data_IF_492764356396
#
_entry.id   IF_492764356396
#
_cell.length_a   1.000
_cell.length_b   1.000
_cell.length_c   1.000
_cell.angle_alpha   90.00
_cell.angle_beta   90.00
_cell.angle_gamma   90.00
#
_symmetry.space_group_name_H-M   'P 1'
#
loop_
_entity.id
_entity.type
_entity.pdbx_description
1 polymer ?
#
# COMPACT_ATOMS: atom_id res chain seq x y z
N UNK A 1 -59.50 22.18 23.54
CA UNK A 1 -60.08 23.31 24.57
C UNK A 1 -59.92 24.83 23.93
N UNK A 2 -60.72 25.20 23.41
CA UNK A 2 -62.06 25.29 23.30
C UNK A 2 -62.20 27.23 23.20
N UNK A 3 -62.58 27.70 22.76
CA UNK A 3 -63.04 28.90 22.60
C UNK A 3 -64.25 29.00 23.45
N UNK A 4 -64.58 30.09 24.73
CA UNK A 4 -65.80 29.73 25.20
C UNK A 4 -65.71 30.65 26.37
N UNK A 5 -66.51 31.77 26.42
CA UNK A 5 -67.12 32.04 28.08
C UNK A 5 -65.99 32.68 28.78
N UNK A 6 -65.86 34.29 28.23
CA UNK A 6 -66.13 35.31 29.52
C UNK A 6 -67.07 36.45 29.50
N UNK A 7 -68.09 35.56 29.58
CA UNK A 7 -69.58 36.36 30.08
C UNK A 7 -69.24 37.78 30.69
N UNK A 8 -69.96 38.34 30.09
CA UNK A 8 -70.88 39.79 30.95
C UNK A 8 -71.07 39.54 32.65
N UNK A 9 -70.30 40.36 33.22
CA UNK A 9 -70.50 40.56 34.56
C UNK A 9 -71.84 41.73 34.53
N UNK A 10 -72.46 41.76 34.45
CA UNK A 10 -73.62 42.75 34.98
C UNK A 10 -73.86 42.84 36.49
N UNK A 11 -73.11 43.63 36.93
CA UNK A 11 -72.75 43.57 38.38
C UNK A 11 -74.84 44.22 38.95
N UNK A 12 -75.62 43.51 38.84
CA UNK A 12 -76.94 44.30 39.33
C UNK A 12 -76.78 44.63 40.64
N UNK A 13 -77.13 45.63 41.37
CA UNK A 13 -76.79 46.38 42.92
C UNK A 13 -78.38 46.09 43.16
N UNK A 14 -78.83 44.92 44.16
CA UNK A 14 -79.69 44.66 44.58
C UNK A 14 -79.50 45.06 46.24
N UNK A 15 -79.14 46.43 46.49
CA UNK A 15 -79.11 46.91 48.03
C UNK A 15 -80.20 47.51 48.60
N UNK A 16 -81.24 47.61 49.26
CA UNK A 16 -82.39 48.36 49.70
C UNK A 16 -82.22 49.95 49.81
N UNK A 17 -82.95 50.48 48.51
CA UNK A 17 -83.70 51.89 47.85
C UNK A 17 -83.94 52.27 49.52
N UNK A 18 -82.88 53.25 50.20
CA UNK A 18 -83.82 54.12 50.85
C UNK A 18 -84.23 55.12 50.53
N UNK A 19 -85.31 55.45 50.71
CA UNK A 19 -86.62 56.17 50.32
C UNK A 19 -85.38 57.98 50.89
N UNK A 20 -85.24 58.68 49.57
CA UNK A 20 -84.71 59.66 49.86
C UNK A 20 -85.93 61.08 48.84
N UNK A 21 -86.40 61.70 50.15
CA UNK A 21 -87.65 62.51 49.76
C UNK A 21 -88.08 63.48 48.31
N UNK A 22 -88.83 63.77 47.50
CA UNK A 22 -88.72 64.25 47.01
C UNK A 22 -88.28 65.61 47.47
N UNK A 23 -87.09 65.92 46.36
CA UNK A 23 -86.30 67.14 46.64
C UNK A 23 -86.12 67.55 45.38
N UNK A 24 -86.40 68.51 45.17
CA UNK A 24 -86.32 69.80 43.66
C UNK A 24 -84.37 69.40 43.07
N UNK A 25 -84.27 68.23 42.52
CA UNK A 25 -82.90 67.84 41.48
C UNK A 25 -82.87 69.45 40.70
N UNK A 26 -82.36 70.44 41.56
CA UNK A 26 -81.85 71.88 41.00
C UNK A 26 -80.64 71.12 40.65
N UNK A 27 -80.10 71.30 39.21
CA UNK A 27 -79.24 71.20 39.03
C UNK A 27 -78.66 72.05 39.20
N UNK A 28 -77.57 72.13 40.39
CA UNK A 28 -76.23 73.10 40.71
C UNK A 28 -75.38 72.75 40.41
N UNK A 29 -75.17 73.75 39.30
CA UNK A 29 -74.69 74.63 38.38
C UNK A 29 -73.35 74.47 39.69
N UNK A 30 -72.51 73.86 39.52
CA UNK A 30 -71.46 74.32 40.97
C UNK A 30 -70.54 75.43 40.20
N UNK A 31 -70.55 76.68 40.45
CA UNK A 31 -69.88 77.62 39.98
C UNK A 31 -68.95 77.55 41.22
N UNK A 32 -67.93 76.66 41.88
CA UNK A 32 -67.31 75.62 42.55
C UNK A 32 -66.06 75.90 41.82
N UNK A 33 -65.96 76.22 40.49
CA UNK A 33 -64.49 76.44 39.78
C UNK A 33 -63.46 77.29 40.39
N UNK A 34 -64.22 78.53 41.00
CA UNK A 34 -62.95 79.79 41.27
C UNK A 34 -63.03 80.47 39.58
N UNK A 35 -61.97 81.47 39.82
CA UNK A 35 -61.18 82.14 38.88
C UNK A 35 -60.83 81.59 37.79
N UNK A 36 -61.08 81.65 36.10
CA UNK A 36 -60.37 81.29 35.35
C UNK A 36 -59.12 80.87 35.47
N UNK A 37 -58.27 80.48 34.30
CA UNK A 37 -56.99 80.27 34.59
C UNK A 37 -56.60 81.44 33.72
N UNK A 38 -55.23 81.82 34.64
CA UNK A 38 -54.27 82.90 34.28
C UNK A 38 -53.39 82.75 32.78
N UNK A 39 -53.05 83.39 32.09
CA UNK A 39 -52.61 83.04 31.14
C UNK A 39 -50.67 82.19 31.49
N UNK A 40 -50.55 82.70 32.24
CA UNK A 40 -49.38 81.70 33.28
C UNK A 40 -49.76 80.42 33.36
N UNK A 41 -50.84 79.81 33.82
CA UNK A 41 -51.39 78.77 34.65
C UNK A 41 -51.78 77.64 33.20
N UNK A 42 -51.98 78.46 31.91
CA UNK A 42 -52.56 77.69 30.84
C UNK A 42 -51.19 77.34 29.93
N UNK A 43 -49.90 78.36 29.98
CA UNK A 43 -48.64 78.16 29.52
C UNK A 43 -48.47 76.85 30.52
N UNK A 44 -48.00 76.34 31.52
CA UNK A 44 -47.96 75.59 32.17
C UNK A 44 -48.03 73.75 31.95
N UNK A 45 -49.49 74.35 31.72
CA UNK A 45 -50.58 72.80 31.12
C UNK A 45 -49.71 72.54 29.88
N UNK A 46 -50.03 73.61 28.70
CA UNK A 46 -49.37 73.48 27.38
C UNK A 46 -47.83 73.09 27.37
N UNK A 47 -47.48 73.46 28.05
CA UNK A 47 -45.58 72.69 28.27
C UNK A 47 -45.73 71.34 28.42
N UNK A 48 -46.72 70.73 29.56
CA UNK A 48 -46.66 69.71 29.35
C UNK A 48 -47.55 68.54 28.59
N UNK A 49 -47.99 69.30 27.57
CA UNK A 49 -48.73 68.60 26.23
C UNK A 49 -48.05 68.84 25.17
N UNK A 50 -46.99 70.03 25.35
CA UNK A 50 -45.97 69.87 24.27
C UNK A 50 -44.92 68.51 24.56
N UNK A 51 -44.66 67.88 25.61
CA UNK A 51 -43.75 67.29 26.23
C UNK A 51 -44.49 66.13 25.99
N UNK A 52 -45.61 65.88 25.76
CA UNK A 52 -46.35 64.47 25.29
C UNK A 52 -46.27 64.76 24.04
N UNK A 53 -46.92 65.47 22.78
CA UNK A 53 -46.70 65.43 21.67
C UNK A 53 -44.85 64.95 21.53
N UNK A 54 -43.98 65.53 22.22
CA UNK A 54 -42.53 65.17 21.40
C UNK A 54 -42.49 63.22 21.76
N UNK A 55 -43.13 62.84 23.08
CA UNK A 55 -42.99 61.68 23.18
C UNK A 55 -43.79 60.81 22.52
N UNK A 56 -45.04 61.25 22.28
CA UNK A 56 -45.82 60.26 21.91
C UNK A 56 -46.26 60.49 19.84
N UNK A 57 -45.17 61.44 19.29
CA UNK A 57 -45.88 61.80 18.18
C UNK A 57 -46.64 62.41 17.56
N UNK A 58 -47.92 62.66 18.68
CA UNK A 58 -49.08 62.96 18.61
C UNK A 58 -49.48 64.38 18.60
N UNK A 59 -49.94 64.97 17.56
CA UNK A 59 -50.14 66.62 17.55
C UNK A 59 -51.06 67.02 18.88
N UNK A 60 -50.41 68.10 19.93
CA UNK A 60 -51.13 68.73 21.27
C UNK A 60 -52.61 69.16 20.74
N UNK A 61 -53.10 69.45 20.25
CA UNK A 61 -54.31 69.71 19.82
C UNK A 61 -55.52 67.91 20.26
N UNK A 62 -54.68 67.14 20.16
CA UNK A 62 -55.51 65.59 20.45
C UNK A 62 -55.18 65.49 21.66
N UNK A 63 -54.03 65.66 22.50
CA UNK A 63 -54.33 65.52 24.33
C UNK A 63 -55.19 66.71 24.79
N UNK A 64 -55.24 68.29 23.87
CA UNK A 64 -56.00 69.07 24.63
C UNK A 64 -57.40 68.49 24.27
N UNK A 65 -57.97 67.85 22.75
CA UNK A 65 -59.46 67.45 23.31
C UNK A 65 -59.72 66.60 24.12
N UNK A 66 -59.03 65.48 24.43
CA UNK A 66 -58.94 64.40 25.03
C UNK A 66 -59.30 65.06 26.79
N UNK A 67 -58.10 66.15 26.77
CA UNK A 67 -58.09 66.58 28.33
C UNK A 67 -59.45 67.34 28.47
N UNK A 68 -60.18 68.38 27.57
CA UNK A 68 -61.21 68.73 27.25
C UNK A 68 -62.91 67.88 27.44
N UNK A 69 -62.34 66.88 26.44
CA UNK A 69 -63.64 66.26 27.17
C UNK A 69 -63.68 65.03 28.34
N UNK A 70 -62.44 64.94 29.09
CA UNK A 70 -62.37 64.45 30.70
C UNK A 70 -62.75 64.78 31.35
N UNK A 71 -62.31 66.57 31.47
CA UNK A 71 -62.68 67.54 32.86
C UNK A 71 -64.25 68.10 32.49
N UNK A 72 -64.79 67.84 31.06
CA UNK A 72 -65.92 68.75 30.40
C UNK A 72 -66.28 70.20 30.61
N UNK A 73 -65.38 70.43 29.69
CA UNK A 73 -65.08 71.84 29.17
C UNK A 73 -64.89 72.03 27.91
N UNK A 74 -64.87 73.16 27.26
CA UNK A 74 -65.23 73.05 25.78
C UNK A 74 -63.58 73.41 25.08
N UNK A 75 -63.16 74.86 25.98
CA UNK A 75 -61.84 74.89 25.72
C UNK A 75 -61.06 75.45 27.06
N UNK A 76 -59.61 75.88 27.03
CA UNK A 76 -58.89 75.97 27.76
C UNK A 76 -59.29 77.56 28.17
N UNK A 77 -59.67 78.22 27.69
CA UNK A 77 -60.03 79.29 28.29
C UNK A 77 -61.25 79.66 29.21
N UNK A 78 -61.93 78.18 29.23
CA UNK A 78 -63.37 78.11 30.10
C UNK A 78 -63.16 77.25 31.67
N UNK A 79 -61.47 77.29 31.14
CA UNK A 79 -61.14 76.35 32.36
C UNK A 79 -60.83 76.88 34.01
N UNK A 80 -61.41 76.42 34.49
CA UNK A 80 -61.31 77.12 35.99
C UNK A 80 -60.13 76.63 37.08
N UNK A 81 -59.57 76.81 37.88
CA UNK A 81 -58.98 76.79 38.77
C UNK A 81 -59.43 75.92 39.30
N UNK A 82 -60.24 75.34 40.36
CA UNK A 82 -60.61 74.01 40.39
C UNK A 82 -60.83 73.03 39.55
N UNK A 83 -60.10 72.91 38.05
CA UNK A 83 -59.98 72.22 37.58
C UNK A 83 -58.42 71.73 37.10
N UNK A 84 -57.84 72.77 37.55
CA UNK A 84 -56.25 72.88 36.99
C UNK A 84 -55.69 71.73 37.86
N UNK A 85 -56.04 71.60 38.87
CA UNK A 85 -55.09 70.22 39.52
C UNK A 85 -55.38 68.81 38.94
N UNK A 86 -56.42 68.54 38.36
CA UNK A 86 -57.32 67.30 38.05
C UNK A 86 -56.52 67.26 36.08
N UNK A 87 -56.57 68.80 35.63
CA UNK A 87 -56.00 68.90 34.16
C UNK A 87 -54.15 68.50 34.67
N UNK A 88 -53.29 68.93 35.37
CA UNK A 88 -51.93 68.35 35.65
C UNK A 88 -51.95 66.88 36.25
N UNK A 89 -52.88 66.37 36.83
CA UNK A 89 -52.70 64.67 37.43
C UNK A 89 -52.93 64.07 36.29
N UNK A 90 -53.93 64.74 35.34
CA UNK A 90 -54.36 63.66 33.97
C UNK A 90 -52.85 63.71 33.29
N UNK A 91 -52.39 64.95 32.41
CA UNK A 91 -50.96 65.06 31.58
C UNK A 91 -49.96 64.50 32.58
N UNK A 92 -49.82 64.38 33.94
CA UNK A 92 -48.70 63.48 34.51
C UNK A 92 -48.34 62.18 34.46
N UNK A 93 -50.26 61.62 34.75
CA UNK A 93 -50.24 60.42 34.09
C UNK A 93 -49.62 59.68 32.89
N UNK A 94 -50.26 60.57 31.95
CA UNK A 94 -50.03 59.86 30.39
C UNK A 94 -48.45 60.23 30.46
N UNK A 95 -47.42 61.30 30.84
CA UNK A 95 -46.11 61.49 30.53
C UNK A 95 -45.07 60.07 31.26
N UNK A 96 -45.84 59.64 32.88
CA UNK A 96 -45.34 58.80 33.70
C UNK A 96 -45.87 57.53 32.35
N UNK A 97 -47.04 57.05 31.82
CA UNK A 97 -47.31 56.63 30.93
C UNK A 97 -46.32 55.93 29.98
N UNK A 98 -46.01 57.06 29.24
CA UNK A 98 -45.13 57.21 27.98
C UNK A 98 -43.19 56.75 28.72
N UNK A 99 -43.18 57.09 29.70
CA UNK A 99 -41.93 56.66 30.01
C UNK A 99 -41.53 55.51 30.57
N UNK A 100 -42.49 54.80 30.69
CA UNK A 100 -42.93 53.18 31.25
C UNK A 100 -43.07 52.37 30.15
N UNK A 101 -43.84 52.56 28.88
CA UNK A 101 -43.92 52.06 27.68
C UNK A 101 -42.07 52.30 27.38
N UNK A 102 -41.68 53.26 27.43
CA UNK A 102 -40.26 53.35 26.63
C UNK A 102 -39.05 52.39 27.64
N UNK A 103 -39.18 52.01 28.37
CA UNK A 103 -38.53 51.55 29.23
C UNK A 103 -39.02 49.55 28.73
N UNK A 104 -39.92 49.45 28.36
CA UNK A 104 -40.63 48.10 28.39
C UNK A 104 -40.14 47.84 26.55
N UNK A 105 -40.12 48.80 25.95
CA UNK A 105 -39.69 48.55 24.49
C UNK A 105 -37.88 47.84 24.17
N UNK A 106 -37.10 48.99 25.33
CA UNK A 106 -36.12 48.69 25.70
C UNK A 106 -35.53 47.15 25.93
N UNK A 107 -36.45 46.67 26.88
CA UNK A 107 -36.55 45.41 27.52
C UNK A 107 -36.69 44.04 26.24
N UNK A 108 -37.41 44.23 25.51
CA UNK A 108 -37.93 43.44 24.25
C UNK A 108 -36.68 42.77 23.14
N UNK A 109 -36.23 44.29 23.20
CA UNK A 109 -35.31 44.00 22.37
C UNK A 109 -33.83 43.38 22.72
N UNK A 110 -33.45 43.97 24.25
CA UNK A 110 -32.43 43.06 24.45
C UNK A 110 -32.96 41.61 24.71
N UNK A 111 -34.16 41.07 25.03
CA UNK A 111 -34.72 39.81 25.14
C UNK A 111 -34.45 39.38 23.89
N UNK A 112 -34.76 39.68 22.62
CA UNK A 112 -34.39 39.34 21.51
C UNK A 112 -32.84 38.86 21.16
N UNK A 113 -32.07 40.21 21.57
CA UNK A 113 -30.76 40.27 20.90
C UNK A 113 -30.08 39.16 21.56
N UNK A 114 -30.05 38.46 23.18
CA UNK A 114 -29.82 37.57 23.73
C UNK A 114 -30.28 36.12 22.76
N UNK A 115 -31.37 35.93 22.82
CA UNK A 115 -32.07 34.77 22.10
C UNK A 115 -31.17 34.62 21.29
N UNK A 116 -30.95 35.44 20.12
CA UNK A 116 -30.23 35.42 18.79
C UNK A 116 -28.67 35.14 19.01
N UNK A 117 -28.20 35.47 20.20
CA UNK A 117 -26.74 35.74 20.62
C UNK A 117 -26.58 33.56 21.13
N UNK A 118 -27.82 33.38 22.04
CA UNK A 118 -27.85 31.91 22.25
C UNK A 118 -27.92 30.96 20.71
N UNK A 119 -28.79 31.18 20.02
CA UNK A 119 -28.81 30.80 18.75
C UNK A 119 -27.06 30.76 18.35
N UNK A 120 -26.54 31.60 18.09
CA UNK A 120 -25.18 31.42 17.62
C UNK A 120 -24.18 30.88 18.51
N UNK A 121 -24.46 31.05 19.61
CA UNK A 121 -23.96 29.83 20.53
C UNK A 121 -23.74 28.58 20.29
N UNK A 122 -25.09 28.01 20.15
CA UNK A 122 -25.84 26.85 19.55
C UNK A 122 -24.80 26.40 18.58
N UNK A 123 -25.55 26.99 16.99
CA UNK A 123 -24.70 26.73 16.14
C UNK A 123 -22.90 26.42 15.79
N UNK A 124 -22.28 27.50 16.92
CA UNK A 124 -21.00 27.53 17.03
C UNK A 124 -20.57 25.96 17.85
N UNK A 125 -21.16 25.82 18.98
CA UNK A 125 -21.06 24.80 19.80
C UNK A 125 -21.14 22.96 18.80
N UNK A 126 -22.42 23.32 18.48
CA UNK A 126 -22.50 22.30 17.37
C UNK A 126 -21.50 22.24 16.18
N UNK A 127 -20.89 23.22 15.09
CA UNK A 127 -19.58 23.26 14.84
C UNK A 127 -18.37 22.67 15.42
N UNK A 128 -18.09 23.41 16.90
CA UNK A 128 -17.21 22.44 16.82
C UNK A 128 -16.95 20.99 17.30
N UNK A 129 -17.92 20.71 17.66
CA UNK A 129 -18.29 19.56 18.24
C UNK A 129 -17.78 18.77 16.57
N UNK A 130 -18.87 19.06 15.92
CA UNK A 130 -18.23 18.28 14.03
C UNK A 130 -16.86 18.51 13.98
N UNK A 131 -15.99 19.56 14.09
CA UNK A 131 -14.85 19.25 13.96
C UNK A 131 -13.62 18.28 14.91
N UNK A 132 -14.04 18.89 15.81
CA UNK A 132 -13.78 17.72 16.81
C UNK A 132 -13.90 16.29 16.77
N UNK A 133 -14.71 15.72 15.98
CA UNK A 133 -15.21 14.24 15.43
C UNK A 133 -14.79 14.29 14.40
N UNK A 134 -14.15 15.40 13.06
CA UNK A 134 -13.45 15.03 12.42
C UNK A 134 -11.87 14.75 12.56
N UNK A 135 -11.48 15.58 13.50
CA UNK A 135 -10.20 15.12 14.10
C UNK A 135 -9.79 14.60 14.39
N UNK A 136 -10.72 13.16 15.34
CA UNK A 136 -10.97 12.07 16.18
C UNK A 136 -10.68 11.68 14.71
N UNK A 137 -11.65 11.12 14.01
CA UNK A 137 -11.22 10.26 12.87
C UNK A 137 -10.23 10.55 11.99
N UNK A 138 -9.85 11.62 11.36
CA UNK A 138 -8.49 12.01 11.03
C UNK A 138 -7.30 11.04 12.20
N UNK A 139 -7.53 11.08 13.21
CA UNK A 139 -6.23 10.80 13.66
C UNK A 139 -6.61 9.36 13.97
N UNK A 140 -7.51 8.67 13.88
CA UNK A 140 -7.97 7.35 13.92
C UNK A 140 -7.35 6.74 12.38
N UNK A 141 -7.54 7.18 11.27
CA UNK A 141 -7.12 7.19 9.84
C UNK A 141 -5.53 7.02 10.05
N UNK A 142 -5.16 8.16 10.27
CA UNK A 142 -3.34 7.93 10.80
C UNK A 142 -2.98 7.21 11.77
N UNK A 143 -3.50 6.93 12.56
CA UNK A 143 -2.87 5.67 12.99
C UNK A 143 -3.16 4.03 13.19
N UNK A 144 -4.00 3.80 11.94
CA UNK A 144 -4.16 2.86 11.21
C UNK A 144 -3.59 2.88 10.03
N UNK A 145 -2.67 3.89 9.20
CA UNK A 145 -1.43 4.22 8.25
C UNK A 145 -0.26 3.53 9.30
N UNK A 146 -0.33 4.68 9.99
CA UNK A 146 1.07 4.19 10.55
C UNK A 146 1.16 2.66 11.30
N UNK A 147 -0.04 1.84 11.56
CA UNK A 147 0.25 1.04 11.63
C UNK A 147 -0.04 -0.19 10.38
N UNK A 148 -0.18 0.28 9.77
CA UNK A 148 0.19 -0.23 7.87
C UNK A 148 1.41 -0.32 7.75
N UNK A 149 2.20 0.69 7.51
CA UNK A 149 3.10 0.96 7.59
C UNK A 149 4.05 0.19 8.34
N UNK A 150 3.77 0.05 9.80
CA UNK A 150 4.76 -0.76 10.37
C UNK A 150 4.73 -2.38 9.95
N UNK A 151 2.95 -3.07 9.55
CA UNK A 151 3.49 -4.29 9.15
C UNK A 151 3.88 -4.48 7.88
N UNK A 152 3.90 -2.85 6.89
CA UNK A 152 4.87 -3.95 5.44
C UNK A 152 6.39 -3.58 6.00
N UNK A 153 6.73 -2.97 7.16
CA UNK A 153 8.16 -2.48 7.39
C UNK A 153 8.68 -4.07 7.28
N UNK A 154 7.92 -5.14 8.59
CA UNK A 154 7.98 -5.79 9.14
C UNK A 154 7.87 -7.30 7.91
N UNK A 155 7.02 -7.22 6.83
CA UNK A 155 6.87 -7.88 6.15
C UNK A 155 8.69 -7.83 5.10
N UNK A 156 8.70 -6.27 5.30
CA UNK A 156 10.05 -6.04 4.10
C UNK A 156 11.18 -6.70 4.93
N UNK A 157 11.40 -6.43 6.22
CA UNK A 157 12.47 -7.45 6.79
C UNK A 157 11.93 -8.76 6.97
N UNK A 158 11.68 -9.44 6.94
CA UNK A 158 11.31 -10.92 6.60
C UNK A 158 11.72 -11.34 5.47
N UNK A 159 11.08 -10.63 4.40
CA UNK A 159 11.42 -10.57 3.17
C UNK A 159 13.15 -10.56 3.27
N UNK A 160 13.46 -9.42 3.30
CA UNK A 160 15.04 -9.51 3.11
C UNK A 160 16.12 -10.51 4.26
N UNK A 161 15.24 -11.00 5.28
CA UNK A 161 15.75 -12.06 5.77
C UNK A 161 16.09 -13.40 5.06
N UNK A 162 14.60 -13.32 4.57
CA UNK A 162 15.06 -14.91 3.55
C UNK A 162 15.85 -15.12 2.41
N UNK A 163 15.73 -13.76 1.93
CA UNK A 163 16.82 -13.31 0.63
C UNK A 163 18.34 -13.53 0.86
N UNK A 164 18.32 -12.97 1.96
CA UNK A 164 19.81 -13.22 2.34
C UNK A 164 20.23 -14.65 3.19
N UNK A 165 18.62 -15.58 3.41
CA UNK A 165 19.46 -16.66 3.76
C UNK A 165 19.27 -17.76 2.75
N UNK A 166 18.57 -17.39 1.82
CA UNK A 166 19.02 -18.61 0.14
C UNK A 166 20.47 -17.81 0.04
N UNK A 167 20.71 -16.21 -0.43
CA UNK A 167 21.90 -16.68 -0.31
C UNK A 167 23.16 -16.76 -0.34
N UNK A 168 22.58 -17.26 1.21
CA UNK A 168 24.07 -18.11 2.04
C UNK A 168 24.00 -19.42 1.56
N UNK A 169 22.71 -19.91 1.25
CA UNK A 169 22.56 -21.29 1.09
C UNK A 169 23.25 -21.52 -0.07
N UNK A 170 23.14 -20.34 -1.24
CA UNK A 170 23.60 -20.33 -2.85
C UNK A 170 25.11 -19.96 -2.69
N UNK A 171 25.63 -19.78 -2.25
CA UNK A 171 26.81 -19.10 -1.62
C UNK A 171 27.85 -20.76 -1.20
N UNK A 172 27.01 -20.90 -0.11
CA UNK A 172 27.53 -22.35 0.31
C UNK A 172 27.72 -23.62 -0.37
N UNK A 173 26.37 -23.46 -1.22
CA UNK A 173 26.60 -24.84 -2.53
C UNK A 173 27.48 -24.68 -3.54
N UNK A 174 27.57 -23.29 -3.97
CA UNK A 174 28.60 -23.05 -5.17
C UNK A 174 30.25 -22.97 -4.23
N UNK A 175 30.20 -22.89 -3.12
CA UNK A 175 31.94 -23.31 -2.45
C UNK A 175 32.08 -25.05 -2.21
N UNK A 176 30.49 -25.78 -2.65
CA UNK A 176 30.61 -27.12 -2.72
C UNK A 176 30.86 -27.41 -3.54
N UNK A 177 30.22 -27.01 -4.49
CA UNK A 177 30.74 -27.43 -6.42
C UNK A 177 32.32 -27.07 -6.83
N UNK A 178 32.70 -25.76 -6.41
CA UNK A 178 33.83 -25.51 -6.16
C UNK A 178 34.69 -26.24 -6.13
N UNK A 179 35.00 -27.10 -4.70
CA UNK A 179 35.73 -27.79 -4.13
C UNK A 179 35.48 -29.19 -5.05
N UNK A 180 34.43 -29.95 -5.82
CA UNK A 180 33.70 -30.69 -6.64
C UNK A 180 34.68 -30.66 -7.74
N UNK A 181 34.54 -29.64 -8.48
CA UNK A 181 35.16 -29.20 -9.44
C UNK A 181 36.63 -29.45 -9.38
N UNK A 182 37.29 -28.60 -8.60
CA UNK A 182 38.52 -29.02 -8.15
C UNK A 182 39.13 -30.44 -7.90
N UNK A 183 38.53 -31.28 -7.34
CA UNK A 183 38.79 -33.00 -6.88
C UNK A 183 38.69 -33.47 -8.32
N UNK A 184 37.86 -33.29 -9.24
CA UNK A 184 37.28 -33.54 -10.38
C UNK A 184 38.22 -33.37 -11.48
N UNK A 185 38.89 -32.22 -11.26
CA UNK A 185 39.69 -31.39 -12.53
C UNK A 185 41.10 -32.35 -12.60
N UNK A 186 41.62 -32.47 -11.06
CA UNK A 186 42.95 -33.44 -10.71
C UNK A 186 42.52 -34.74 -10.93
N UNK A 187 41.17 -35.44 -10.92
CA UNK A 187 41.56 -36.67 -10.82
C UNK A 187 41.46 -37.02 -12.53
N UNK A 188 40.86 -36.34 -13.45
CA UNK A 188 41.02 -36.00 -14.55
C UNK A 188 42.15 -36.31 -15.42
N UNK A 189 42.93 -34.98 -14.20
CA UNK A 189 44.49 -34.76 -15.05
C UNK A 189 45.26 -35.82 -14.57
N UNK A 190 44.80 -36.68 -13.77
CA UNK A 190 45.93 -38.18 -13.36
C UNK A 190 45.39 -39.15 -13.96
N UNK A 191 44.04 -39.12 -14.56
CA UNK A 191 43.64 -40.29 -15.40
C UNK A 191 44.38 -40.47 -16.92
N UNK A 192 44.24 -38.85 -17.18
CA UNK A 192 44.45 -38.54 -18.73
C UNK A 192 46.35 -38.54 -18.69
N UNK A 193 47.07 -38.41 -17.45
CA UNK A 193 48.36 -38.77 -17.63
C UNK A 193 48.36 -40.04 -17.53
N UNK A 194 47.78 -41.17 -16.75
CA UNK A 194 47.65 -42.79 -16.92
C UNK A 194 47.71 -43.23 -18.43
N UNK A 195 46.67 -42.90 -19.08
CA UNK A 195 46.07 -43.06 -20.17
C UNK A 195 47.41 -42.53 -21.30
N UNK A 196 47.85 -41.34 -21.30
CA UNK A 196 49.22 -41.07 -22.04
C UNK A 196 50.76 -41.86 -21.87
N UNK A 197 50.56 -42.32 -20.50
CA UNK A 197 51.29 -43.14 -20.08
C UNK A 197 51.27 -45.10 -20.70
N UNK A 198 49.90 -44.96 -20.54
CA UNK A 198 49.75 -46.31 -21.12
C UNK A 198 50.02 -46.42 -22.65
N UNK A 199 49.69 -45.41 -23.46
CA UNK A 199 49.70 -45.50 -24.65
C UNK A 199 51.39 -44.63 -25.39
N UNK A 200 51.63 -44.63 -24.29
CA UNK A 200 53.65 -44.59 -24.64
C UNK A 200 54.24 -45.82 -24.67
N UNK A 201 53.84 -46.32 -23.13
CA UNK A 201 54.26 -47.78 -23.21
C UNK A 201 53.63 -48.72 -24.17
N UNK A 202 52.07 -48.44 -24.46
CA UNK A 202 52.13 -49.55 -25.68
C UNK A 202 52.46 -48.93 -26.91
N UNK A 203 52.85 -48.41 -27.50
CA UNK A 203 53.38 -47.68 -28.63
C UNK A 203 55.15 -48.33 -28.25
N UNK A 204 55.51 -48.49 -27.55
CA UNK A 204 57.21 -48.34 -27.21
C UNK A 204 56.87 -50.33 -27.24
N UNK A 205 56.16 -50.92 -26.82
CA UNK A 205 56.08 -51.94 -26.74
C UNK A 205 55.98 -52.53 -28.41
N UNK A 206 54.97 -52.26 -28.97
CA UNK A 206 54.72 -52.76 -30.58
C UNK A 206 56.06 -52.59 -31.19
N UNK A 207 57.07 -51.01 -31.05
CA UNK A 207 58.09 -50.36 -31.80
C UNK A 207 59.21 -51.65 -31.18
N UNK A 208 59.33 -52.15 -30.01
CA UNK A 208 60.27 -53.15 -29.71
C UNK A 208 59.97 -54.39 -30.55
N UNK A 209 58.64 -55.04 -29.76
CA UNK A 209 58.68 -56.00 -30.39
C UNK A 209 58.46 -56.45 -32.13
N UNK A 210 58.45 -55.14 -33.01
CA UNK A 210 59.04 -54.87 -34.71
C UNK A 210 60.16 -55.31 -34.95
N UNK A 211 61.08 -54.28 -34.07
CA UNK A 211 62.20 -54.55 -33.86
C UNK A 211 62.97 -55.69 -33.48
N UNK A 212 62.45 -56.21 -32.82
CA UNK A 212 63.34 -57.93 -32.31
C UNK A 212 62.29 -58.78 -33.63
N UNK A 213 61.33 -59.00 -33.68
CA UNK A 213 61.12 -59.50 -35.16
C UNK A 213 61.81 -58.92 -36.35
N UNK A 214 62.21 -58.32 -36.68
CA UNK A 214 62.99 -58.07 -37.67
C UNK A 214 64.41 -58.17 -37.71
N UNK A 215 65.06 -57.99 -36.51
CA UNK A 215 66.38 -58.74 -35.93
C UNK A 215 66.25 -60.07 -36.04
N UNK A 216 65.11 -60.61 -35.46
CA UNK A 216 65.09 -62.44 -35.89
C UNK A 216 64.95 -63.09 -37.45
N UNK A 217 64.23 -61.89 -37.93
CA UNK A 217 64.15 -62.12 -39.52
C UNK A 217 64.97 -62.06 -40.19
N UNK A 218 66.21 -61.10 -39.72
CA UNK A 218 67.31 -61.13 -40.83
C UNK A 218 68.02 -61.95 -39.99
N UNK A 219 68.41 -62.38 -38.78
CA UNK A 219 69.01 -63.43 -38.16
C UNK A 219 68.95 -65.56 -38.99
N UNK A 220 67.30 -65.14 -39.06
CA UNK A 220 67.24 -66.53 -40.18
C UNK A 220 67.79 -66.04 -41.26
N UNK A 221 67.62 -64.88 -41.77
CA UNK A 221 68.03 -64.91 -43.69
C UNK A 221 69.06 -64.77 -43.85
N UNK A 222 70.19 -64.30 -42.52
CA UNK A 222 71.48 -64.77 -42.75
C UNK A 222 71.86 -66.19 -42.44
N UNK A 223 71.33 -66.72 -41.47
CA UNK A 223 71.87 -68.34 -41.25
C UNK A 223 71.56 -69.34 -42.62
N UNK A 224 69.76 -69.21 -42.85
CA UNK A 224 69.69 -69.86 -44.26
C UNK A 224 70.90 -69.57 -45.51
N UNK A 225 71.82 -68.50 -45.37
CA UNK A 225 72.98 -68.10 -46.84
C UNK A 225 74.03 -69.02 -46.55
N UNK A 226 73.96 -69.26 -44.71
CA UNK A 226 75.27 -69.85 -44.60
C UNK A 226 74.96 -71.54 -44.19
N UNK A 227 73.49 -72.27 -44.18
CA UNK A 227 72.95 -73.42 -44.39
C UNK A 227 72.76 -73.84 -46.02
N UNK A 228 73.59 -73.57 -47.23
CA UNK A 228 73.36 -73.38 -48.36
C UNK A 228 74.45 -73.53 -49.11
N UNK A 229 74.81 -74.55 -50.12
CA UNK A 229 75.84 -74.63 -51.10
C UNK A 229 75.54 -73.35 -52.14
N UNK A 230 76.66 -72.57 -52.76
CA UNK A 230 76.49 -71.29 -53.58
C UNK A 230 77.33 -72.29 -54.92
N UNK A 231 76.54 -71.96 -56.29
CA UNK A 231 77.01 -72.52 -57.46
C UNK A 231 76.07 -71.20 -58.42
N UNK A 232 77.15 -70.45 -58.72
CA UNK A 232 76.62 -69.49 -59.84
C UNK A 232 75.93 -68.01 -58.95
N UNK A 233 76.42 -67.75 -57.54
CA UNK A 233 75.39 -66.85 -56.77
C UNK A 233 74.08 -67.02 -56.50
N UNK A 234 73.75 -68.01 -56.74
CA UNK A 234 72.11 -68.85 -56.32
C UNK A 234 72.41 -69.68 -55.15
N UNK A 235 72.18 -70.03 -53.80
CA UNK A 235 72.60 -70.75 -53.09
C UNK A 235 71.26 -71.93 -53.43
N UNK A 236 71.57 -73.37 -52.98
CA UNK A 236 71.03 -74.61 -53.12
C UNK A 236 71.18 -75.20 -51.68
N UNK A 237 69.81 -75.73 -51.46
CA UNK A 237 69.76 -76.19 -50.24
C UNK A 237 70.28 -77.94 -50.52
N UNK A 238 70.79 -78.24 -49.21
CA UNK A 238 71.20 -79.77 -48.77
C UNK A 238 70.72 -80.83 -49.65
N UNK A 239 71.27 -81.74 -50.78
CA UNK A 239 70.56 -82.96 -51.67
C UNK A 239 69.95 -81.97 -52.72
N UNK A 240 70.38 -81.37 -53.09
CA UNK A 240 70.42 -80.50 -54.73
C UNK A 240 71.54 -81.38 -55.56
N UNK A 241 71.33 -81.14 -56.46
CA UNK A 241 72.01 -82.33 -57.79
C UNK A 241 72.15 -80.95 -58.74
N UNK A 242 73.13 -80.89 -59.03
CA UNK A 242 73.82 -79.98 -60.57
C UNK A 242 73.73 -81.04 -61.36
N UNK A 243 72.61 -81.20 -62.37
CA UNK A 243 72.86 -81.77 -63.61
C UNK A 243 73.93 -81.34 -64.54
N UNK A 244 75.14 -81.88 -64.83
CA UNK A 244 76.03 -81.22 -65.79
C UNK A 244 77.01 -82.07 -66.33
N UNK A 245 77.97 -81.42 -66.70
CA UNK A 245 79.30 -82.46 -67.15
C UNK A 245 80.12 -83.19 -66.08
N UNK A 246 79.47 -83.05 -65.03
CA UNK A 246 79.76 -83.84 -63.57
C UNK A 246 78.44 -83.71 -62.67
N UNK A 247 77.67 -84.78 -62.67
CA UNK A 247 76.98 -84.24 -61.69
C UNK A 247 77.23 -83.95 -60.23
N UNK A 248 76.77 -83.04 -59.43
CA UNK A 248 77.33 -82.65 -58.14
C UNK A 248 76.04 -82.47 -56.98
N UNK A 249 76.11 -83.24 -56.17
CA UNK A 249 75.14 -83.20 -55.00
C UNK A 249 75.82 -81.68 -53.73
N UNK A 250 74.94 -81.01 -53.38
CA UNK A 250 75.03 -80.20 -52.07
C UNK A 250 75.09 -81.01 -51.14
N UNK A 251 76.08 -81.45 -50.05
CA UNK A 251 76.25 -81.80 -49.13
C UNK A 251 76.86 -81.38 -47.90
N UNK A 252 76.29 -81.52 -46.75
CA UNK A 252 77.13 -81.01 -45.65
C UNK A 252 78.29 -81.95 -44.83
N UNK A 253 79.47 -81.06 -44.61
CA UNK A 253 80.40 -82.40 -44.46
C UNK A 253 80.28 -82.81 -42.82
N UNK A 254 81.24 -83.44 -42.41
CA UNK A 254 80.99 -83.46 -40.78
C UNK A 254 81.31 -82.60 -39.90
N UNK A 255 81.96 -81.78 -40.39
CA UNK A 255 82.63 -80.36 -39.90
C UNK A 255 81.41 -79.40 -39.77
N UNK A 256 80.55 -79.64 -40.44
CA UNK A 256 79.33 -78.93 -40.38
C UNK A 256 79.36 -77.50 -42.04
N UNK A 257 80.51 -77.80 -43.09
CA UNK A 257 80.42 -76.96 -43.77
C UNK A 257 79.43 -77.72 -45.39
N UNK A 258 79.05 -76.71 -46.02
CA UNK A 258 78.44 -77.09 -47.57
C UNK A 258 79.21 -76.94 -48.66
N UNK A 259 79.72 -77.94 -49.21
CA UNK A 259 80.25 -78.37 -50.04
C UNK A 259 79.39 -79.07 -51.77
N UNK A 260 79.43 -78.63 -52.52
CA UNK A 260 79.10 -79.48 -53.52
C UNK A 260 80.40 -80.92 -54.09
N UNK A 261 79.55 -82.37 -53.91
CA UNK A 261 80.16 -83.72 -53.85
C UNK A 261 80.09 -84.08 -55.43
N UNK A 262 80.92 -84.83 -56.32
CA UNK A 262 80.67 -85.73 -57.21
C UNK A 262 79.71 -86.34 -57.00
N UNK A 263 78.78 -87.00 -57.40
CA UNK A 263 77.86 -88.25 -57.27
C UNK A 263 78.20 -89.55 -57.32
N UNK A 264 78.66 -90.28 -56.78
CA UNK A 264 79.58 -91.42 -57.22
C UNK A 264 78.14 -92.21 -57.25
N UNK A 265 77.40 -92.30 -58.75
CA UNK A 265 77.23 -93.57 -58.78
C UNK A 265 77.21 -95.16 -58.16
N UNK A 266 76.61 -95.12 -57.31
CA UNK A 266 76.13 -96.39 -56.81
C UNK A 266 75.76 -97.43 -57.80
N UNK A 267 76.70 -98.61 -58.17
CA UNK A 267 76.09 -99.72 -58.82
C UNK A 267 74.63 -100.08 -58.73
N UNK A 268 73.78 -100.07 -59.83
CA UNK A 268 72.71 -100.80 -59.57
C UNK A 268 72.95 -102.55 -59.69
N UNK A 269 72.20 -102.97 -57.91
CA UNK A 269 72.21 -104.15 -57.61
C UNK A 269 70.52 -104.50 -58.19
N UNK A 270 70.61 -105.07 -59.53
CA UNK A 270 69.79 -106.29 -59.91
C UNK A 270 69.21 -107.11 -58.69
N UNK A 271 67.62 -107.43 -58.96
CA UNK A 271 66.73 -108.27 -58.63
C UNK A 271 67.14 -109.03 -57.58
N UNK A 272 65.89 -108.84 -56.89
CA UNK A 272 65.17 -110.14 -56.37
C UNK A 272 63.64 -110.32 -55.82
N UNK A 273 63.15 -111.19 -55.88
CA UNK A 273 61.37 -110.95 -56.53
C UNK A 273 60.48 -110.51 -55.24
N UNK A 274 58.86 -109.81 -55.60
CA UNK A 274 58.26 -109.77 -54.85
C UNK A 274 57.68 -110.92 -54.10
N UNK A 275 57.06 -110.80 -52.46
CA UNK A 275 56.51 -111.52 -52.41
C UNK A 275 55.09 -110.47 -52.05
N UNK A 276 53.17 -110.95 -52.17
CA UNK A 276 52.57 -110.25 -52.65
C UNK A 276 51.89 -110.01 -51.23
N UNK A 277 51.36 -108.42 -51.24
CA UNK A 277 49.87 -108.48 -51.16
C UNK A 277 48.78 -108.96 -49.56
N UNK A 278 49.08 -107.52 -49.17
CA UNK A 278 47.47 -107.63 -48.41
C UNK A 278 47.70 -105.60 -47.72
N UNK A 279 46.76 -104.84 -48.44
CA UNK A 279 45.55 -104.38 -47.85
C UNK A 279 44.93 -104.91 -46.44
N UNK A 280 45.32 -103.22 -45.60
CA UNK A 280 44.11 -103.45 -44.38
C UNK A 280 44.39 -101.66 -44.38
N UNK A 281 43.37 -100.73 -44.58
CA UNK A 281 42.61 -100.23 -43.74
C UNK A 281 43.01 -98.92 -42.82
N UNK A 282 42.19 -97.87 -42.85
CA UNK A 282 42.14 -96.54 -41.95
C UNK A 282 43.11 -95.37 -42.10
#
# INVERSE_FOLDING_TARGET
MSEGEIEKILQTFLGPVGQVAGGNIENHTYHAGGRELTKQERIDLNVKVKRLEAEYEEPGWKTWKFLHRTIGIENIEAMRLGQQNSAHAILDLLLENASLQSRVGIGDDRARNLAEVAIQNGNLTAQLREAKEKSFRLERMLSEETRLSASLRTRLDNACGLVEESNQKLAGANRYWKELDGKLHIALKRGRRRLFLSLAFGSLAVASGAFAYYQNARAKAADARLSACTYAGKAYAIGSILSGSSDRECVRTKEGRYIWQPVVQKPKRSGLPKPPRSESTL
#
